data_IF_950572845888
#
_entry.id   IF_950572845888
#
_cell.length_a   1.000
_cell.length_b   1.000
_cell.length_c   1.000
_cell.angle_alpha   90.00
_cell.angle_beta   90.00
_cell.angle_gamma   90.00
#
_symmetry.space_group_name_H-M   'P 1'
#
loop_
_entity.id
_entity.type
_entity.pdbx_description
1 polymer ?
#
# COMPACT_ATOMS: atom_id res chain seq x y z
N UNK A 1 -31.27 67.89 14.94
CA UNK A 1 -30.57 67.74 13.69
C UNK A 1 -29.09 66.41 14.73
N UNK A 2 -30.57 65.35 14.39
CA UNK A 2 -29.41 63.89 14.59
C UNK A 2 -29.89 62.65 13.96
N UNK A 3 -30.82 62.99 13.35
CA UNK A 3 -31.62 61.67 12.62
C UNK A 3 -30.69 61.08 11.21
N UNK A 4 -29.96 62.13 10.65
CA UNK A 4 -29.62 61.36 9.62
C UNK A 4 -28.10 60.55 9.62
N UNK A 5 -27.45 61.35 10.75
CA UNK A 5 -26.20 60.89 10.92
C UNK A 5 -26.04 59.39 11.71
N UNK A 6 -27.14 59.02 12.18
CA UNK A 6 -27.17 57.71 12.78
C UNK A 6 -27.30 56.59 11.76
N UNK A 7 -28.50 56.42 10.93
CA UNK A 7 -28.49 55.78 9.65
C UNK A 7 -27.49 55.78 8.36
N UNK A 8 -26.47 56.63 8.34
CA UNK A 8 -25.46 56.61 8.09
C UNK A 8 -24.18 55.93 8.48
N UNK A 9 -23.94 55.77 10.28
CA UNK A 9 -23.37 54.97 10.42
C UNK A 9 -23.31 53.69 10.22
N UNK A 10 -24.71 53.03 10.91
CA UNK A 10 -25.21 52.29 10.62
C UNK A 10 -25.17 51.08 8.84
N UNK A 11 -25.26 51.66 8.08
CA UNK A 11 -25.39 51.76 6.29
C UNK A 11 -23.88 51.25 6.23
N UNK A 12 -22.82 51.99 6.56
CA UNK A 12 -21.61 51.82 6.78
C UNK A 12 -20.76 50.51 7.80
N UNK A 13 -21.30 50.49 8.60
CA UNK A 13 -21.01 49.54 9.48
C UNK A 13 -21.03 47.84 9.46
N UNK A 14 -22.04 48.11 8.00
CA UNK A 14 -22.88 46.45 7.50
C UNK A 14 -21.98 46.48 6.14
N UNK A 15 -21.25 47.38 5.64
CA UNK A 15 -21.26 47.18 4.20
C UNK A 15 -19.36 46.85 4.45
N UNK A 16 -18.67 47.22 4.98
CA UNK A 16 -17.42 46.94 5.24
C UNK A 16 -16.89 45.70 5.34
N UNK A 17 -17.42 44.46 6.36
CA UNK A 17 -17.20 43.53 6.40
C UNK A 17 -17.39 42.47 5.34
N UNK A 18 -18.63 42.83 4.57
CA UNK A 18 -19.34 42.24 3.51
C UNK A 18 -18.31 41.85 2.21
N UNK A 19 -17.69 42.86 1.83
CA UNK A 19 -16.32 43.62 1.09
C UNK A 19 -15.16 42.98 1.03
N UNK A 20 -14.68 42.78 2.72
CA UNK A 20 -13.49 41.55 2.84
C UNK A 20 -13.77 39.89 2.79
N UNK A 21 -14.75 39.44 2.39
CA UNK A 21 -15.00 38.20 2.27
C UNK A 21 -15.05 37.85 1.13
N UNK A 22 -14.67 38.46 0.19
CA UNK A 22 -14.81 38.55 -1.47
C UNK A 22 -13.24 37.98 -1.96
N UNK A 23 -12.39 38.88 -1.36
CA UNK A 23 -11.06 39.12 -2.18
C UNK A 23 -10.17 37.69 -1.59
N UNK A 24 -10.58 36.52 -0.52
CA UNK A 24 -9.91 35.47 -0.43
C UNK A 24 -10.02 34.10 -2.17
N UNK A 25 -11.18 34.54 -2.39
CA UNK A 25 -11.13 33.05 -3.49
C UNK A 25 -11.12 33.52 -5.35
N UNK A 26 -9.32 33.88 -5.00
CA UNK A 26 -8.77 33.55 -6.40
C UNK A 26 -7.33 33.21 -6.71
N UNK A 27 -7.06 32.34 -5.83
CA UNK A 27 -6.40 30.75 -5.47
C UNK A 27 -7.01 29.49 -6.20
N UNK A 28 -7.09 29.94 -7.95
CA UNK A 28 -7.56 28.70 -8.16
C UNK A 28 -6.75 27.74 -8.38
N UNK A 29 -7.22 26.48 -8.15
CA UNK A 29 -6.41 25.43 -7.48
C UNK A 29 -5.15 25.33 -8.61
N UNK A 30 -3.74 25.57 -8.34
CA UNK A 30 -3.00 25.28 -9.20
C UNK A 30 -2.46 24.13 -9.69
N UNK A 31 -2.60 23.83 -10.85
CA UNK A 31 -2.80 22.47 -11.99
C UNK A 31 -1.79 21.57 -11.20
N UNK A 32 -2.06 20.77 -10.60
CA UNK A 32 -1.71 19.66 -9.51
C UNK A 32 -0.85 18.91 -10.71
N UNK A 33 1.25 19.26 -10.78
CA UNK A 33 1.88 18.41 -11.15
C UNK A 33 1.55 17.18 -10.16
N UNK A 34 1.66 16.03 -11.85
CA UNK A 34 1.60 15.17 -11.60
C UNK A 34 2.82 14.92 -11.13
N UNK A 35 2.36 13.28 -9.52
CA UNK A 35 3.53 13.13 -8.54
C UNK A 35 4.82 12.50 -9.01
N UNK A 36 6.07 12.71 -9.43
CA UNK A 36 7.22 11.91 -10.05
C UNK A 36 8.42 11.33 -9.35
N UNK A 37 8.51 10.34 -9.23
CA UNK A 37 9.71 9.93 -8.61
C UNK A 37 10.64 10.46 -7.62
N UNK A 38 11.24 10.61 -6.72
CA UNK A 38 12.54 10.63 -6.40
C UNK A 38 13.38 9.59 -6.56
N UNK A 39 15.03 9.86 -7.12
CA UNK A 39 16.13 8.70 -7.05
C UNK A 39 15.73 8.28 -5.54
N UNK A 40 15.41 8.23 -4.50
CA UNK A 40 15.56 7.69 -2.97
C UNK A 40 14.29 6.72 -3.45
N UNK A 41 12.94 7.42 -3.93
CA UNK A 41 11.86 6.38 -4.29
C UNK A 41 11.89 5.16 -5.07
N UNK A 42 12.64 5.49 -6.02
CA UNK A 42 12.87 4.80 -7.17
C UNK A 42 14.02 3.59 -6.80
N UNK A 43 15.19 3.55 -5.67
CA UNK A 43 15.85 3.33 -5.36
C UNK A 43 15.32 2.31 -4.44
N UNK A 44 14.36 2.71 -3.62
CA UNK A 44 13.64 2.01 -2.70
C UNK A 44 12.78 1.55 -2.95
N UNK A 45 11.82 1.41 -3.80
CA UNK A 45 10.95 0.67 -4.69
C UNK A 45 11.94 -0.37 -5.18
N UNK A 46 13.01 -0.64 -5.84
CA UNK A 46 13.79 -1.36 -6.61
C UNK A 46 14.75 -2.48 -5.64
N UNK A 47 14.97 -1.88 -4.84
CA UNK A 47 15.75 -2.80 -3.73
C UNK A 47 14.70 -3.85 -3.42
N UNK A 48 13.51 -3.62 -2.55
CA UNK A 48 12.08 -3.85 -2.19
C UNK A 48 12.35 -5.12 -2.97
N UNK A 49 11.71 -4.80 -4.44
CA UNK A 49 11.45 -5.47 -5.65
C UNK A 49 12.39 -6.48 -5.63
N UNK A 50 13.67 -6.48 -5.78
CA UNK A 50 14.84 -7.30 -5.88
C UNK A 50 14.63 -8.71 -4.71
N UNK A 51 14.45 -7.86 -3.22
CA UNK A 51 14.71 -8.70 -2.44
C UNK A 51 13.08 -9.76 -2.30
N UNK A 52 11.92 -9.24 -2.80
CA UNK A 52 10.58 -9.58 -3.37
C UNK A 52 11.11 -10.73 -4.01
N UNK A 53 11.31 -10.74 -5.54
CA UNK A 53 11.84 -11.40 -6.30
C UNK A 53 12.57 -12.61 -5.80
N UNK A 54 13.95 -12.41 -5.18
CA UNK A 54 14.46 -13.47 -4.35
C UNK A 54 13.72 -14.63 -3.57
N UNK A 55 12.71 -13.57 -2.80
CA UNK A 55 11.68 -14.57 -1.67
C UNK A 55 11.45 -15.42 -2.63
N UNK A 56 10.10 -14.74 -3.56
CA UNK A 56 9.27 -15.52 -4.53
C UNK A 56 10.27 -16.89 -5.60
N UNK A 57 11.23 -16.70 -5.76
CA UNK A 57 12.35 -17.62 -6.53
C UNK A 57 12.32 -18.79 -5.64
N UNK A 58 12.75 -18.66 -4.21
CA UNK A 58 12.59 -19.69 -3.28
C UNK A 58 11.09 -20.43 -2.89
N UNK A 59 10.27 -20.02 -3.02
CA UNK A 59 8.74 -20.81 -3.18
C UNK A 59 9.00 -21.88 -3.71
N UNK A 60 10.15 -22.42 -4.87
CA UNK A 60 10.47 -23.79 -4.78
C UNK A 60 10.84 -24.84 -4.01
N UNK A 61 11.57 -24.10 -2.91
CA UNK A 61 11.80 -25.01 -1.77
C UNK A 61 10.73 -25.27 -0.93
N UNK A 62 9.86 -24.17 -0.25
CA UNK A 62 8.41 -24.17 0.47
C UNK A 62 7.88 -25.29 -0.45
N UNK A 63 7.84 -25.42 -1.75
CA UNK A 63 6.57 -26.29 -2.36
C UNK A 63 7.26 -27.71 -1.78
N UNK A 64 8.83 -28.11 -2.59
CA UNK A 64 9.27 -29.36 -1.98
C UNK A 64 9.01 -29.56 -0.62
N UNK A 65 9.11 -29.03 0.60
CA UNK A 65 9.10 -28.94 2.03
C UNK A 65 7.37 -29.63 2.21
N UNK A 66 6.63 -28.67 1.59
CA UNK A 66 5.13 -29.07 1.66
C UNK A 66 4.62 -30.34 0.87
N UNK A 67 4.99 -31.09 -0.21
CA UNK A 67 5.55 -31.93 -0.76
C UNK A 67 5.72 -33.38 0.24
N UNK A 68 6.84 -33.31 1.26
CA UNK A 68 7.22 -33.92 1.93
C UNK A 68 6.79 -34.10 3.18
N UNK A 69 5.57 -33.24 3.11
CA UNK A 69 5.05 -33.41 4.39
C UNK A 69 5.98 -32.82 5.57
N UNK A 70 7.14 -32.21 5.05
CA UNK A 70 7.29 -31.39 6.29
C UNK A 70 6.86 -30.43 7.38
N UNK A 71 6.49 -30.13 7.80
CA UNK A 71 5.57 -28.95 8.77
C UNK A 71 6.36 -28.19 9.45
N UNK A 72 7.32 -28.91 10.14
CA UNK A 72 8.34 -27.87 10.90
C UNK A 72 9.11 -27.09 9.92
N UNK A 73 9.30 -27.56 9.12
CA UNK A 73 10.20 -26.84 8.42
C UNK A 73 9.28 -25.68 7.09
N UNK A 74 8.43 -26.46 6.45
CA UNK A 74 7.58 -25.62 5.92
C UNK A 74 7.14 -24.03 6.96
N UNK A 75 6.85 -23.94 8.46
CA UNK A 75 6.73 -23.28 8.80
C UNK A 75 7.86 -22.48 9.45
N UNK A 76 8.88 -22.90 9.28
CA UNK A 76 9.93 -22.37 9.98
C UNK A 76 10.62 -21.63 8.69
N UNK A 77 10.48 -21.97 7.48
CA UNK A 77 10.04 -21.59 6.32
C UNK A 77 9.67 -19.76 5.67
N UNK A 78 8.26 -19.92 6.30
CA UNK A 78 7.19 -19.06 6.61
C UNK A 78 7.88 -18.08 7.26
N UNK A 79 8.36 -17.90 8.76
CA UNK A 79 9.32 -17.18 9.38
C UNK A 79 10.46 -17.03 9.21
N UNK A 80 10.54 -17.71 8.60
CA UNK A 80 12.63 -17.11 8.58
C UNK A 80 12.99 -16.86 6.83
N UNK A 81 13.25 -17.13 5.71
CA UNK A 81 13.23 -17.15 4.35
C UNK A 81 12.27 -16.30 4.18
N UNK A 82 10.97 -15.99 4.44
CA UNK A 82 9.90 -14.98 3.94
C UNK A 82 9.40 -14.33 4.96
N UNK A 83 9.75 -14.23 6.33
CA UNK A 83 9.90 -13.23 7.11
C UNK A 83 9.90 -11.59 6.86
N UNK A 84 10.85 -11.07 6.01
CA UNK A 84 10.78 -9.91 5.80
C UNK A 84 9.88 -9.53 4.84
N UNK A 85 8.91 -10.25 4.02
CA UNK A 85 8.53 -10.07 2.97
C UNK A 85 7.21 -8.87 3.37
N UNK A 86 6.67 -9.40 4.69
CA UNK A 86 5.75 -7.93 5.17
C UNK A 86 6.40 -7.20 5.23
N UNK A 87 7.62 -6.18 5.33
CA UNK A 87 8.03 -5.13 5.31
C UNK A 87 8.20 -4.95 3.98
N UNK A 88 8.95 -5.70 2.95
CA UNK A 88 9.26 -5.13 1.61
C UNK A 88 8.04 -5.08 1.02
N UNK A 89 6.74 -5.68 0.99
CA UNK A 89 5.36 -5.56 0.12
C UNK A 89 4.89 -4.26 0.84
N UNK A 90 5.06 -3.73 1.74
CA UNK A 90 4.66 -2.39 2.35
C UNK A 90 5.24 -1.32 1.88
N UNK A 91 6.65 -1.72 1.67
CA UNK A 91 7.58 -0.41 1.71
C UNK A 91 7.42 0.01 0.00
N UNK A 92 6.76 -0.90 -0.78
CA UNK A 92 6.33 -0.87 -2.04
C UNK A 92 5.14 -0.14 -2.10
N UNK A 93 3.95 -0.58 -1.16
CA UNK A 93 2.93 -0.34 -1.40
C UNK A 93 2.80 1.51 -1.36
N UNK A 94 3.72 1.58 -0.02
CA UNK A 94 3.49 2.97 1.11
C UNK A 94 4.58 3.75 -0.50
N UNK A 95 5.46 3.33 -1.06
CA UNK A 95 6.31 4.25 -1.85
C UNK A 95 6.05 5.08 -3.29
N UNK A 96 5.16 3.80 -3.64
CA UNK A 96 4.05 4.31 -4.95
C UNK A 96 3.84 5.55 -5.03
N UNK A 97 3.37 6.18 -5.93
CA UNK A 97 2.96 7.70 -5.92
C UNK A 97 1.63 7.40 -6.68
N UNK A 98 0.71 6.42 -7.80
CA UNK A 98 -0.50 6.50 -8.05
C UNK A 98 -1.39 5.48 -7.01
N UNK A 99 -2.40 6.51 -6.16
CA UNK A 99 -3.37 5.80 -5.41
C UNK A 99 -3.88 4.43 -5.92
N UNK A 100 -4.17 4.51 -6.86
CA UNK A 100 -4.70 3.04 -7.51
C UNK A 100 -3.78 1.78 -7.45
N UNK A 101 -2.07 2.16 -8.15
CA UNK A 101 -1.43 1.38 -7.62
C UNK A 101 -1.03 0.88 -6.36
N UNK A 102 -1.17 1.94 -5.59
CA UNK A 102 -0.99 1.44 -4.03
C UNK A 102 -2.26 0.70 -3.37
N UNK A 103 -3.45 0.80 -3.84
CA UNK A 103 -4.47 0.74 -3.52
C UNK A 103 -4.41 -1.61 -3.88
N UNK A 104 -4.00 -1.80 -5.10
CA UNK A 104 -4.22 -2.89 -5.60
C UNK A 104 -2.80 -3.54 -4.61
N UNK A 105 -1.26 -3.09 -5.00
CA UNK A 105 -0.50 -3.25 -4.01
C UNK A 105 -0.95 -3.98 -2.53
N UNK A 106 -1.26 -3.00 -2.08
CA UNK A 106 -1.62 -3.46 -0.22
C UNK A 106 -2.68 -4.05 -0.44
N UNK A 107 -3.95 -4.39 -1.38
CA UNK A 107 -5.08 -5.40 -1.05
C UNK A 107 -3.80 -6.84 -1.71
N UNK A 108 -3.10 -7.14 -2.62
CA UNK A 108 -2.62 -8.18 -2.90
C UNK A 108 -1.57 -8.87 -1.91
N UNK A 109 -1.14 -7.82 -1.32
CA UNK A 109 0.32 -7.59 -0.41
C UNK A 109 -1.03 -8.63 1.09
N UNK A 110 -2.33 -7.84 1.51
CA UNK A 110 -2.71 -8.45 2.02
C UNK A 110 -3.61 -10.00 2.24
N UNK A 111 -3.44 -10.38 0.87
CA UNK A 111 -3.91 -11.41 -0.07
C UNK A 111 -3.04 -12.54 0.41
N UNK A 112 -1.59 -12.17 0.37
CA UNK A 112 -0.75 -13.28 0.21
C UNK A 112 -0.09 -13.06 1.92
N UNK A 113 -0.57 -12.33 2.40
CA UNK A 113 -0.24 -12.57 4.08
C UNK A 113 -0.98 -13.66 4.68
N UNK A 114 -2.21 -13.25 4.08
CA UNK A 114 -3.23 -14.31 4.76
C UNK A 114 -3.39 -15.33 4.39
N UNK A 115 -2.90 -15.76 3.16
CA UNK A 115 -2.43 -17.12 2.51
C UNK A 115 -1.71 -18.08 3.28
N UNK A 116 -0.14 -16.91 2.97
CA UNK A 116 0.68 -17.41 4.28
C UNK A 116 0.46 -18.15 6.12
N UNK A 117 -0.21 -17.31 6.35
CA UNK A 117 -0.97 -17.04 7.91
C UNK A 117 -1.69 -18.50 7.43
N UNK A 118 -2.67 -18.82 6.43
CA UNK A 118 -3.67 -19.97 6.72
C UNK A 118 -2.70 -21.56 5.89
N UNK A 119 -1.69 -20.86 5.58
CA UNK A 119 -0.69 -22.42 5.40
C UNK A 119 0.79 -22.70 6.75
N UNK A 120 0.45 -21.73 7.51
CA UNK A 120 1.41 -22.01 8.57
C UNK A 120 0.21 -22.72 9.45
N UNK A 121 -1.26 -22.13 9.74
CA UNK A 121 -1.71 -22.65 10.40
C UNK A 121 -2.47 -24.27 9.60
N UNK A 122 -2.40 -24.38 8.23
CA UNK A 122 -2.34 -25.92 7.52
C UNK A 122 -1.53 -26.75 8.40
N UNK A 123 -0.47 -26.19 8.20
CA UNK A 123 1.22 -26.92 8.38
C UNK A 123 1.01 -27.49 10.05
N UNK A 124 0.68 -26.38 10.96
CA UNK A 124 0.64 -26.99 12.28
C UNK A 124 -0.63 -27.74 12.56
N UNK A 125 -1.62 -28.04 11.78
CA UNK A 125 -2.56 -28.95 11.77
C UNK A 125 -2.62 -30.23 11.02
N UNK A 126 -1.24 -30.04 10.25
CA UNK A 126 -0.41 -31.73 9.53
C UNK A 126 -1.80 -31.43 8.03
N UNK A 127 -2.68 -30.25 7.94
CA UNK A 127 -3.42 -30.37 6.86
C UNK A 127 -2.54 -30.73 5.31
N UNK A 128 -2.23 -31.58 4.69
CA UNK A 128 -1.76 -31.44 3.56
C UNK A 128 -2.11 -31.02 2.38
N UNK A 129 -3.59 -31.23 2.52
CA UNK A 129 -4.77 -30.36 1.33
C UNK A 129 -5.16 -29.14 1.21
N UNK A 130 -4.87 -28.41 2.49
CA UNK A 130 -5.31 -27.12 2.73
C UNK A 130 -4.19 -26.59 2.48
N UNK A 131 -2.72 -26.70 3.11
CA UNK A 131 -1.34 -26.40 2.89
C UNK A 131 -1.56 -26.19 1.77
N UNK A 132 -1.29 -27.09 0.84
CA UNK A 132 -0.89 -27.40 -1.17
C UNK A 132 -2.27 -26.11 -1.59
N UNK A 133 -3.58 -25.96 -0.75
CA UNK A 133 -4.39 -24.99 -1.58
C UNK A 133 -3.61 -23.55 -0.86
N UNK A 134 -3.44 -23.23 0.11
CA UNK A 134 -3.31 -22.10 0.75
C UNK A 134 -1.76 -21.47 0.00
N UNK A 135 -0.86 -22.58 -0.61
CA UNK A 135 0.40 -22.02 -0.78
C UNK A 135 0.46 -22.07 -2.27
N UNK A 136 -0.87 -22.72 -3.11
CA UNK A 136 -0.76 -21.82 -4.61
C UNK A 136 -1.69 -20.42 -4.36
N UNK A 137 -2.38 -20.68 -3.54
CA UNK A 137 -3.16 -18.98 -3.70
C UNK A 137 -1.89 -17.84 -3.66
N UNK A 138 -0.77 -18.25 -1.71
CA UNK A 138 -0.01 -16.89 -1.72
C UNK A 138 1.14 -17.04 -3.01
N UNK A 139 1.05 -18.07 -3.95
CA UNK A 139 2.02 -17.96 -5.23
C UNK A 139 1.87 -17.13 -6.28
N UNK A 140 0.20 -17.14 -6.50
CA UNK A 140 -0.81 -16.43 -7.34
C UNK A 140 -1.23 -15.09 -6.64
N UNK A 141 -0.59 -14.42 -5.24
CA UNK A 141 -1.02 -13.34 -5.01
C UNK A 141 0.70 -12.46 -5.04
N UNK A 142 1.38 -13.42 -4.62
CA UNK A 142 2.82 -13.04 -4.63
C UNK A 142 3.42 -12.33 -6.31
N UNK A 143 2.71 -13.45 -7.23
CA UNK A 143 3.15 -12.86 -8.83
C UNK A 143 1.89 -11.52 -9.07
N UNK A 144 0.98 -11.81 -8.41
CA UNK A 144 -0.08 -9.96 -8.75
C UNK A 144 0.74 -8.97 -7.92
N UNK A 145 1.47 -9.28 -6.90
CA UNK A 145 2.05 -8.23 -6.58
C UNK A 145 2.90 -7.71 -7.56
N UNK A 146 4.06 -8.38 -7.61
CA UNK A 146 4.86 -8.28 -8.37
C UNK A 146 4.74 -7.29 -9.59
N UNK A 147 3.64 -8.27 -10.39
CA UNK A 147 3.61 -6.93 -12.15
C UNK A 147 2.78 -6.30 -11.25
N UNK A 148 2.33 -5.95 -10.30
CA UNK A 148 1.69 -3.99 -10.30
C UNK A 148 2.65 -3.73 -9.76
N UNK A 149 3.91 -3.92 -10.19
CA UNK A 149 5.24 -2.66 -9.74
C UNK A 149 5.32 -2.36 -10.67
N UNK A 150 5.57 -0.79 -11.13
CA UNK A 150 5.40 -0.43 -12.41
C UNK A 150 7.04 -0.41 -12.53
N UNK A 151 7.42 -0.44 -13.50
CA UNK A 151 8.64 -0.07 -14.48
C UNK A 151 9.27 1.43 -14.24
N UNK A 152 10.00 1.67 -13.34
CA UNK A 152 10.07 3.01 -12.48
C UNK A 152 11.78 3.46 -13.97
#
# INVERSE_FOLDING_TARGET
>A
MTLWSRCRRAVALVLIPLLSTVLVACAGPTAATVPTYSESQILQIEKSQANLQAARDRLSELDQLIAAENWIFVRNFIHGPLGDVRRETATVSRTLLDPALKAETTETAQALFNHLIALDDAAKDGDSRRARQQFQEAIVDFDAFLNAIPTL
#
